data_IF_837346961550
#
_entry.id   IF_837346961550
#
_cell.length_a   1.000
_cell.length_b   1.000
_cell.length_c   1.000
_cell.angle_alpha   90.00
_cell.angle_beta   90.00
_cell.angle_gamma   90.00
#
_symmetry.space_group_name_H-M   'P 1'
#
loop_
_entity.id
_entity.type
_entity.pdbx_description
1 polymer ?
#
# COMPACT_ATOMS: atom_id res chain seq x y z
N UNK A 1 -13.13 19.48 -23.61
CA UNK A 1 -13.75 19.34 -21.82
C UNK A 1 -12.46 19.13 -21.44
N UNK A 2 -12.08 20.01 -20.35
CA UNK A 2 -10.74 19.40 -19.95
C UNK A 2 -11.19 18.42 -18.36
N UNK A 3 -10.57 17.19 -18.40
CA UNK A 3 -10.80 16.11 -17.74
C UNK A 3 -10.02 16.03 -16.85
N UNK A 4 -10.12 16.96 -15.42
CA UNK A 4 -9.00 16.78 -14.39
C UNK A 4 -9.10 15.50 -13.65
N UNK A 5 -8.28 14.53 -14.10
CA UNK A 5 -8.27 13.41 -13.61
C UNK A 5 -7.88 13.68 -12.38
N UNK A 6 -8.72 12.52 -11.44
CA UNK A 6 -9.03 12.24 -10.12
C UNK A 6 -7.33 11.82 -9.70
N UNK A 7 -6.58 12.62 -9.15
CA UNK A 7 -5.23 12.10 -8.86
C UNK A 7 -5.22 12.48 -6.94
N UNK A 8 -5.18 11.16 -6.24
CA UNK A 8 -4.92 10.84 -4.96
C UNK A 8 -3.65 11.23 -4.80
N UNK A 9 -2.37 11.68 -4.93
CA UNK A 9 -1.05 11.76 -4.49
C UNK A 9 -0.99 11.47 -2.75
N UNK A 10 -0.41 10.66 -2.50
CA UNK A 10 -0.28 11.19 -0.73
C UNK A 10 0.62 12.65 -0.58
N UNK A 11 1.14 13.08 -1.38
CA UNK A 11 2.15 14.30 -1.23
C UNK A 11 1.10 15.39 -0.58
N UNK A 12 -0.51 15.21 -1.29
CA UNK A 12 -1.11 16.50 -0.94
C UNK A 12 -1.55 16.83 0.07
N UNK A 13 -0.81 15.84 1.34
CA UNK A 13 -1.07 16.39 2.75
C UNK A 13 0.04 16.68 2.94
N UNK A 14 0.87 17.31 2.54
CA UNK A 14 2.18 18.46 2.93
C UNK A 14 1.71 19.55 2.04
N UNK A 15 1.96 20.36 3.37
CA UNK A 15 1.89 21.86 3.01
C UNK A 15 2.61 22.37 1.87
N UNK A 16 2.49 23.38 0.77
CA UNK A 16 2.61 24.20 -0.04
C UNK A 16 4.11 24.57 0.68
N UNK A 17 5.10 24.87 -0.15
CA UNK A 17 6.46 25.64 0.21
C UNK A 17 6.93 24.54 1.91
N UNK A 18 6.78 23.76 2.10
CA UNK A 18 7.19 22.89 3.13
C UNK A 18 8.50 22.73 3.20
N UNK A 19 9.64 22.77 3.90
CA UNK A 19 11.28 22.38 3.86
C UNK A 19 11.47 20.91 3.58
N UNK A 20 10.76 19.99 3.73
CA UNK A 20 10.90 18.65 3.42
C UNK A 20 10.67 18.47 2.07
N UNK A 21 9.44 19.41 0.67
CA UNK A 21 9.21 19.11 -0.29
C UNK A 21 10.30 19.88 -1.08
N UNK A 22 11.41 20.76 -0.78
CA UNK A 22 12.52 21.53 -1.14
C UNK A 22 13.51 20.35 -0.71
N UNK A 23 14.05 19.85 0.11
CA UNK A 23 15.03 18.89 0.06
C UNK A 23 14.71 17.85 -0.63
N UNK A 24 13.64 17.25 -0.98
CA UNK A 24 13.25 16.14 -1.82
C UNK A 24 13.59 16.23 -3.12
N UNK A 25 13.28 17.69 -3.68
CA UNK A 25 13.39 18.00 -4.99
C UNK A 25 15.29 18.22 -5.25
N UNK A 26 15.93 18.76 -4.03
CA UNK A 26 17.21 18.65 -4.26
C UNK A 26 18.12 17.61 -4.44
N UNK A 27 17.38 16.51 -3.12
CA UNK A 27 17.99 15.12 -3.34
C UNK A 27 17.88 14.43 -5.02
N UNK A 28 16.79 14.34 -5.41
CA UNK A 28 16.17 13.80 -6.74
C UNK A 28 17.09 14.28 -7.60
N UNK A 29 17.19 15.95 -7.76
CA UNK A 29 18.57 16.53 -9.04
C UNK A 29 19.88 15.86 -8.35
N UNK A 30 20.19 15.92 -7.14
CA UNK A 30 21.61 15.33 -6.87
C UNK A 30 21.69 14.02 -7.86
N UNK A 31 20.70 13.24 -7.46
CA UNK A 31 20.76 11.57 -7.87
C UNK A 31 20.02 11.50 -9.09
N UNK A 32 20.12 12.69 -9.99
CA UNK A 32 19.54 12.80 -11.30
C UNK A 32 18.33 11.37 -11.32
N UNK A 33 17.33 11.67 -10.33
CA UNK A 33 15.99 11.22 -10.21
C UNK A 33 15.06 11.92 -10.47
N UNK A 34 13.80 11.19 -11.84
CA UNK A 34 12.81 12.23 -11.77
C UNK A 34 11.44 11.84 -11.12
N UNK A 35 11.25 12.15 -9.77
CA UNK A 35 10.60 11.47 -8.85
C UNK A 35 10.48 10.53 -8.09
N UNK A 36 9.67 9.87 -7.34
CA UNK A 36 9.33 8.58 -7.17
C UNK A 36 9.48 6.98 -7.78
N UNK A 37 10.28 6.59 -7.53
CA UNK A 37 10.61 5.16 -8.11
C UNK A 37 9.78 4.28 -7.57
N UNK A 38 9.72 2.61 -8.08
CA UNK A 38 9.37 1.41 -7.61
C UNK A 38 9.50 1.61 -5.85
N UNK A 39 8.68 1.56 -5.09
CA UNK A 39 8.31 0.98 -3.48
C UNK A 39 7.63 0.83 -3.14
N UNK A 40 7.64 -1.13 -2.61
CA UNK A 40 6.75 -1.61 -1.75
C UNK A 40 7.49 -2.26 -1.24
N UNK A 41 6.78 -3.41 -0.39
CA UNK A 41 6.92 -3.90 1.02
C UNK A 41 6.16 -5.56 0.91
N UNK A 42 6.96 -6.30 0.86
CA UNK A 42 6.11 -7.53 1.17
C UNK A 42 6.44 -8.32 2.74
N UNK A 43 5.35 -8.64 3.23
CA UNK A 43 5.42 -8.84 4.44
C UNK A 43 4.69 -10.39 3.91
N UNK A 44 5.55 -11.47 4.81
CA UNK A 44 5.24 -12.78 4.42
C UNK A 44 5.27 -13.06 5.94
N UNK A 45 4.15 -14.26 6.11
CA UNK A 45 3.91 -14.44 7.67
C UNK A 45 3.63 -16.18 8.07
N UNK A 46 4.09 -16.77 8.40
CA UNK A 46 3.65 -18.66 8.43
C UNK A 46 1.94 -18.46 8.41
N UNK A 47 1.52 -19.40 8.13
CA UNK A 47 -0.32 -20.13 7.71
C UNK A 47 -0.46 -20.46 9.10
N UNK A 48 0.37 -21.24 9.72
CA UNK A 48 0.35 -22.38 11.00
C UNK A 48 -0.26 -21.12 12.10
N UNK A 49 -1.27 -21.02 12.92
CA UNK A 49 -1.28 -20.34 13.92
C UNK A 49 -0.03 -19.88 14.99
N UNK A 50 0.79 -21.12 15.40
CA UNK A 50 1.41 -20.52 16.38
C UNK A 50 3.10 -20.65 15.37
N UNK A 51 2.85 -20.84 14.04
CA UNK A 51 4.19 -21.17 13.13
C UNK A 51 5.49 -19.83 13.31
N UNK A 52 6.56 -20.50 12.99
CA UNK A 52 7.47 -19.65 13.36
C UNK A 52 8.34 -19.34 11.40
N UNK A 53 8.53 -18.28 11.20
CA UNK A 53 9.54 -18.03 9.88
C UNK A 53 10.95 -18.63 9.84
N UNK A 54 11.34 -19.70 11.38
CA UNK A 54 12.38 -20.12 11.30
C UNK A 54 12.38 -21.48 11.03
N UNK A 55 11.09 -21.90 10.18
CA UNK A 55 10.71 -23.04 9.82
C UNK A 55 11.52 -23.92 8.27
N UNK A 56 12.64 -24.37 7.91
CA UNK A 56 13.05 -24.44 6.59
C UNK A 56 12.33 -24.43 5.47
N UNK A 57 10.79 -25.25 5.53
CA UNK A 57 9.87 -25.44 4.51
C UNK A 57 9.29 -23.62 3.95
N UNK A 58 9.05 -22.64 5.21
CA UNK A 58 8.68 -21.67 5.45
C UNK A 58 9.98 -20.70 4.88
N UNK A 59 11.12 -20.99 5.38
CA UNK A 59 11.59 -19.93 4.81
C UNK A 59 12.31 -19.97 3.40
N UNK A 60 12.62 -21.02 2.42
CA UNK A 60 12.69 -21.80 1.62
C UNK A 60 11.64 -21.24 0.92
N UNK A 61 10.10 -21.32 1.08
CA UNK A 61 8.80 -20.37 0.42
C UNK A 61 9.43 -19.29 0.70
N UNK A 62 9.75 -18.48 1.59
CA UNK A 62 10.11 -16.83 1.62
C UNK A 62 11.04 -16.64 0.68
N UNK A 63 11.84 -17.25 0.28
CA UNK A 63 13.12 -17.15 -0.58
C UNK A 63 12.58 -17.68 -2.31
N UNK A 64 11.25 -18.40 -2.55
CA UNK A 64 10.51 -18.52 -3.72
C UNK A 64 9.72 -17.03 -3.83
N UNK A 65 9.38 -16.37 -2.68
CA UNK A 65 8.45 -15.41 -3.12
C UNK A 65 9.65 -14.19 -3.75
N UNK A 66 10.67 -13.98 -3.27
CA UNK A 66 11.84 -13.19 -3.54
C UNK A 66 12.35 -13.62 -5.13
N UNK A 67 12.56 -14.69 -5.50
CA UNK A 67 12.83 -15.14 -6.75
C UNK A 67 12.11 -14.81 -7.84
N UNK A 68 10.51 -15.01 -7.80
CA UNK A 68 9.48 -14.58 -8.33
C UNK A 68 9.20 -13.12 -8.36
N UNK A 69 9.55 -12.12 -7.69
CA UNK A 69 9.18 -10.57 -7.63
C UNK A 69 10.90 -10.06 -8.73
N UNK A 70 11.96 -10.83 -8.64
CA UNK A 70 12.98 -10.78 -9.00
C UNK A 70 13.43 -10.82 -10.80
N UNK A 71 12.44 -11.54 -10.84
CA UNK A 71 12.51 -12.46 -12.28
C UNK A 71 11.20 -12.62 -12.81
N UNK A 72 10.44 -12.31 -12.31
CA UNK A 72 9.05 -12.95 -13.09
C UNK A 72 8.39 -11.79 -13.10
N UNK A 73 8.40 -10.44 -12.48
CA UNK A 73 7.49 -9.39 -12.46
C UNK A 73 8.27 -8.31 -13.32
N UNK A 74 7.30 -8.27 -14.57
CA UNK A 74 8.49 -7.43 -15.67
C UNK A 74 7.89 -6.24 -15.60
N UNK A 75 7.85 -4.86 -15.85
CA UNK A 75 7.92 -3.69 -16.27
C UNK A 75 8.02 -3.43 -17.65
N UNK A 76 7.22 -2.33 -17.87
CA UNK A 76 7.38 -2.19 -19.50
C UNK A 76 8.03 -0.63 -19.59
N UNK A 77 9.18 -1.05 -20.16
CA UNK A 77 10.36 0.62 -20.25
C UNK A 77 9.59 0.84 -21.86
N UNK A 78 9.42 2.32 -21.73
CA UNK A 78 9.07 3.04 -23.28
C UNK A 78 10.02 3.75 -23.78
N UNK A 79 11.92 3.22 -23.01
CA UNK A 79 12.80 4.32 -23.70
C UNK A 79 13.58 2.82 -24.63
N UNK A 80 13.75 1.59 -24.06
CA UNK A 80 13.95 0.48 -24.33
C UNK A 80 13.36 -0.37 -25.17
N UNK A 81 11.62 -0.41 -25.07
CA UNK A 81 10.52 -0.84 -25.85
C UNK A 81 10.85 -2.66 -25.26
N UNK A 82 11.26 -2.70 -23.99
CA UNK A 82 11.01 -3.74 -23.45
C UNK A 82 10.53 -4.61 -22.50
N UNK A 83 10.14 -5.25 -21.75
CA UNK A 83 10.06 -5.75 -20.58
C UNK A 83 10.67 -6.25 -19.89
N UNK A 84 11.03 -5.68 -18.64
CA UNK A 84 12.28 -5.10 -17.72
C UNK A 84 11.88 -6.17 -16.37
N UNK A 85 12.36 -7.34 -16.09
CA UNK A 85 12.58 -7.66 -14.46
C UNK A 85 12.77 -6.38 -13.93
N UNK A 86 12.01 -6.78 -12.42
CA UNK A 86 13.19 -6.09 -11.50
C UNK A 86 14.53 -5.79 -11.11
N UNK A 87 15.44 -7.39 -11.46
CA UNK A 87 16.61 -6.97 -11.16
C UNK A 87 17.37 -6.38 -12.58
N UNK A 88 16.90 -5.81 -13.51
CA UNK A 88 17.25 -5.29 -14.67
C UNK A 88 16.91 -3.76 -14.46
N UNK A 89 15.88 -3.57 -13.76
CA UNK A 89 15.62 -2.42 -13.48
C UNK A 89 16.28 -1.61 -12.20
N UNK A 90 16.44 -2.58 -11.44
CA UNK A 90 17.10 -2.03 -10.44
C UNK A 90 18.75 -2.23 -10.47
N UNK A 91 19.29 -1.16 -9.57
CA UNK A 91 20.71 -0.62 -9.58
C UNK A 91 21.51 -0.24 -8.08
N UNK A 92 20.57 0.30 -7.36
CA UNK A 92 21.45 0.17 -5.86
C UNK A 92 20.93 -0.29 -4.72
N UNK A 93 19.67 -0.95 -4.83
CA UNK A 93 19.38 -1.20 -3.97
C UNK A 93 18.79 -2.65 -4.04
N UNK A 94 19.52 -3.43 -5.30
CA UNK A 94 18.90 -4.36 -5.81
C UNK A 94 19.13 -6.07 -4.60
N UNK A 95 20.39 -5.59 -3.28
CA UNK A 95 21.15 -6.51 -2.69
C UNK A 95 20.05 -6.28 -1.08
N UNK A 96 19.64 -5.29 -1.30
CA UNK A 96 18.30 -4.99 0.15
C UNK A 96 18.01 -6.46 0.82
N UNK A 97 17.38 -7.30 0.17
CA UNK A 97 16.85 -8.63 0.72
C UNK A 97 17.75 -9.49 0.55
N UNK A 98 19.10 -9.67 0.48
CA UNK A 98 20.47 -10.65 -0.10
C UNK A 98 19.95 -10.95 1.82
N UNK A 99 19.92 -10.37 2.75
CA UNK A 99 20.15 -10.57 4.01
C UNK A 99 19.35 -12.29 4.46
N UNK A 100 18.06 -11.92 3.92
CA UNK A 100 16.90 -13.22 3.93
C UNK A 100 17.41 -14.41 3.42
N UNK A 101 17.68 -14.44 1.86
CA UNK A 101 18.31 -15.36 0.97
C UNK A 101 19.49 -16.12 1.97
N UNK A 102 20.63 -15.32 2.24
CA UNK A 102 21.74 -15.63 3.33
C UNK A 102 21.33 -16.50 4.55
N UNK A 103 20.40 -16.12 5.06
CA UNK A 103 19.91 -16.34 6.46
C UNK A 103 19.53 -17.97 5.71
N UNK A 104 18.97 -17.74 5.14
CA UNK A 104 17.75 -19.37 4.90
C UNK A 104 18.79 -20.29 4.21
N UNK A 105 19.98 -19.91 3.35
CA UNK A 105 21.20 -20.31 2.67
C UNK A 105 22.04 -21.31 4.56
N UNK A 106 22.67 -20.35 5.14
CA UNK A 106 23.05 -20.46 6.82
C UNK A 106 21.86 -21.46 7.54
N UNK A 107 21.34 -21.03 7.38
CA UNK A 107 19.79 -21.97 8.20
C UNK A 107 19.77 -23.50 7.60
N UNK A 108 19.63 -23.65 6.49
CA UNK A 108 19.60 -25.16 5.44
C UNK A 108 21.28 -25.69 6.45
N UNK A 109 22.07 -25.35 5.87
CA UNK A 109 23.91 -26.08 5.85
C UNK A 109 23.50 -26.02 7.64
N UNK A 110 22.66 -25.75 8.77
CA UNK A 110 23.01 -25.80 9.96
C UNK A 110 21.89 -27.29 10.13
N UNK A 111 21.17 -27.09 9.34
CA UNK A 111 19.97 -27.86 9.47
C UNK A 111 20.40 -29.28 8.84
N UNK A 112 21.58 -29.48 8.19
CA UNK A 112 21.68 -30.41 7.62
C UNK A 112 22.41 -31.08 8.36
N UNK A 113 23.73 -30.32 8.74
CA UNK A 113 24.65 -30.67 9.67
C UNK A 113 24.15 -31.56 10.60
N UNK A 114 23.22 -31.46 11.04
CA UNK A 114 22.38 -31.74 12.59
C UNK A 114 21.88 -32.83 12.41
N UNK A 115 20.85 -33.16 10.85
CA UNK A 115 20.15 -34.04 10.48
C UNK A 115 21.52 -35.64 10.24
N UNK A 116 22.53 -34.98 9.60
CA UNK A 116 24.12 -35.92 9.20
C UNK A 116 24.35 -36.68 10.94
N UNK A 117 24.35 -35.26 11.93
CA UNK A 117 25.15 -35.31 13.16
C UNK A 117 26.47 -35.12 12.87
N UNK A 118 26.72 -34.55 11.62
CA UNK A 118 28.21 -33.59 11.92
C UNK A 118 28.42 -32.40 12.37
N UNK A 119 29.61 -32.06 12.64
CA UNK A 119 29.64 -30.65 13.78
C UNK A 119 29.05 -29.12 13.17
N UNK A 120 28.72 -28.41 14.10
CA UNK A 120 27.84 -27.24 13.37
C UNK A 120 29.44 -26.23 12.88
N UNK A 121 28.73 -25.73 11.51
CA UNK A 121 30.01 -24.42 11.13
C UNK A 121 29.92 -23.53 12.44
N UNK A 122 31.52 -23.33 12.49
CA UNK A 122 31.80 -22.51 13.60
C UNK A 122 31.78 -20.96 12.73
N UNK A 123 31.71 -20.78 11.54
CA UNK A 123 32.25 -19.99 10.54
C UNK A 123 30.09 -19.20 10.59
N UNK A 124 29.16 -20.05 10.11
CA UNK A 124 27.65 -19.67 10.91
C UNK A 124 27.25 -19.71 11.52
N UNK A 125 26.55 -18.59 12.67
CA UNK A 125 26.24 -18.33 13.70
C UNK A 125 24.60 -17.51 13.25
N UNK A 126 23.52 -18.22 13.48
CA UNK A 126 22.50 -17.33 12.87
C UNK A 126 21.77 -16.53 14.12
N UNK A 127 22.56 -15.31 14.63
CA UNK A 127 22.13 -14.53 15.27
C UNK A 127 21.34 -13.73 15.32
N UNK A 128 20.44 -13.33 15.75
CA UNK A 128 19.67 -11.56 15.82
C UNK A 128 19.94 -10.36 16.91
N UNK A 129 20.41 -9.44 16.69
CA UNK A 129 20.22 -8.38 15.12
C UNK A 129 20.88 -9.12 14.26
N UNK A 130 22.31 -9.25 15.13
CA UNK A 130 23.34 -9.14 13.46
C UNK A 130 23.48 -10.70 13.18
N UNK A 131 23.88 -11.53 12.05
CA UNK A 131 24.21 -13.21 11.55
C UNK A 131 25.18 -12.99 11.17
N UNK A 132 26.08 -13.88 11.11
CA UNK A 132 26.98 -14.20 10.30
C UNK A 132 27.43 -15.34 9.56
N UNK A 133 27.45 -15.52 8.39
CA UNK A 133 26.78 -16.29 7.44
C UNK A 133 28.39 -16.55 6.87
N UNK A 134 28.52 -17.56 6.63
CA UNK A 134 30.43 -17.85 5.60
C UNK A 134 31.07 -16.52 5.96
N UNK A 135 31.76 -15.98 7.61
CA UNK A 135 32.34 -15.27 7.99
C UNK A 135 32.09 -13.83 7.17
N UNK A 136 30.48 -13.36 6.05
CA UNK A 136 30.00 -12.14 6.12
C UNK A 136 28.92 -11.80 7.22
N UNK A 137 29.26 -10.81 8.01
CA UNK A 137 28.13 -9.99 8.96
C UNK A 137 26.68 -9.66 8.16
N UNK A 138 25.48 -9.99 8.16
CA UNK A 138 24.42 -9.94 7.98
C UNK A 138 23.82 -9.44 9.00
N UNK A 139 23.06 -8.13 8.61
CA UNK A 139 22.32 -7.56 9.25
C UNK A 139 20.82 -7.59 9.13
N UNK A 140 20.04 -8.68 10.23
CA UNK A 140 18.59 -9.10 10.54
C UNK A 140 17.52 -8.13 10.29
N UNK A 141 17.91 -7.06 11.08
CA UNK A 141 17.13 -5.76 11.76
C UNK A 141 15.87 -5.47 10.22
N UNK A 142 16.27 -4.87 9.35
CA UNK A 142 15.45 -4.59 8.54
C UNK A 142 14.36 -5.41 7.79
N UNK A 143 14.67 -7.27 7.59
CA UNK A 143 13.57 -8.11 7.30
C UNK A 143 13.14 -9.19 8.46
N UNK A 144 13.58 -9.30 9.70
CA UNK A 144 12.68 -10.07 10.68
C UNK A 144 12.44 -9.14 11.67
N UNK A 145 10.97 -9.82 11.77
CA UNK A 145 9.95 -8.61 12.29
C UNK A 145 9.44 -9.85 13.40
N UNK A 146 9.28 -9.59 14.78
CA UNK A 146 8.79 -10.25 15.91
C UNK A 146 9.37 -11.20 16.30
N UNK A 147 10.44 -11.16 16.70
CA UNK A 147 11.65 -12.24 17.26
C UNK A 147 11.75 -12.02 18.92
N UNK A 148 11.38 -13.52 18.92
CA UNK A 148 11.21 -13.87 20.64
C UNK A 148 12.81 -15.18 20.86
N UNK A 149 13.24 -14.31 21.86
CA UNK A 149 14.54 -14.54 22.56
C UNK A 149 13.93 -16.05 23.24
N UNK A 150 14.62 -17.32 23.03
CA UNK A 150 14.80 -18.51 24.01
C UNK A 150 15.81 -18.79 24.73
N UNK A 151 16.00 -20.33 24.61
CA UNK A 151 17.11 -20.54 25.31
C UNK A 151 18.14 -20.91 23.83
N UNK A 152 18.75 -20.27 24.28
CA UNK A 152 20.32 -20.21 22.64
C UNK A 152 20.19 -21.52 22.23
N UNK A 153 19.81 -21.85 21.17
CA UNK A 153 20.27 -22.74 20.36
C UNK A 153 22.05 -22.72 20.48
N UNK A 154 23.18 -23.83 20.07
CA UNK A 154 24.25 -23.66 19.51
C UNK A 154 24.72 -22.90 18.43
N UNK A 155 23.62 -22.78 17.81
CA UNK A 155 23.89 -21.86 15.86
C UNK A 155 22.70 -20.70 16.29
N UNK A 156 21.91 -20.37 17.20
CA UNK A 156 20.92 -18.73 16.84
C UNK A 156 20.71 -18.89 18.10
N UNK A 157 20.36 -17.48 18.23
CA UNK A 157 19.96 -17.08 19.64
C UNK A 157 18.47 -16.77 19.35
N UNK A 158 17.42 -17.45 18.56
CA UNK A 158 16.03 -17.01 17.76
C UNK A 158 14.98 -18.35 18.57
N UNK A 159 14.32 -18.35 19.12
CA UNK A 159 13.54 -19.02 19.49
C UNK A 159 12.32 -18.56 18.68
N UNK A 160 11.43 -17.72 18.16
CA UNK A 160 10.33 -17.42 16.65
C UNK A 160 10.49 -16.21 16.69
N UNK A 161 9.99 -16.30 15.02
CA UNK A 161 9.98 -15.08 14.66
C UNK A 161 8.78 -15.03 13.70
N UNK A 162 7.94 -13.73 13.79
CA UNK A 162 6.53 -13.70 13.18
C UNK A 162 6.52 -13.60 11.83
N UNK A 163 7.27 -12.55 11.63
CA UNK A 163 7.12 -11.91 10.22
C UNK A 163 8.69 -11.93 9.50
N UNK A 164 8.61 -11.97 7.99
CA UNK A 164 9.55 -11.79 7.24
C UNK A 164 8.99 -10.77 6.24
N UNK A 165 9.97 -9.34 6.15
CA UNK A 165 9.89 -8.45 5.51
C UNK A 165 10.99 -8.18 3.99
N UNK A 166 10.48 -8.46 3.28
CA UNK A 166 11.35 -7.82 1.75
C UNK A 166 11.18 -6.04 1.61
N UNK A 167 11.57 -5.83 1.06
CA UNK A 167 12.04 -4.67 0.76
C UNK A 167 12.34 -4.39 -0.44
N UNK A 168 11.10 -3.42 -1.40
CA UNK A 168 11.86 -3.60 -3.01
C UNK A 168 11.94 -2.05 -3.32
N UNK A 169 13.37 -1.43 -3.40
CA UNK A 169 13.15 -0.14 -4.32
C UNK A 169 14.03 -0.17 -5.32
N UNK A 170 13.46 0.12 -6.10
CA UNK A 170 14.09 1.15 -7.70
C UNK A 170 14.04 2.44 -7.83
N UNK A 171 15.20 2.60 -8.65
CA UNK A 171 15.27 4.70 -8.62
C UNK A 171 14.83 4.74 -9.83
N UNK A 172 13.78 5.74 -10.39
CA UNK A 172 13.29 6.21 -11.31
C UNK A 172 13.82 6.71 -12.26
N UNK A 173 14.68 5.90 -13.51
CA UNK A 173 15.84 6.24 -14.47
C UNK A 173 14.46 6.46 -15.58
N UNK A 174 14.73 7.61 -16.77
CA UNK A 174 13.84 8.04 -17.52
C UNK A 174 13.34 7.15 -18.53
N UNK A 175 11.98 7.18 -18.83
CA UNK A 175 11.19 6.36 -19.54
C UNK A 175 9.80 6.04 -18.94
N UNK A 176 9.63 5.62 -17.43
CA UNK A 176 8.32 5.36 -16.96
C UNK A 176 7.98 6.35 -16.46
N UNK A 177 6.52 6.74 -16.36
CA UNK A 177 5.40 7.73 -16.05
C UNK A 177 5.17 7.21 -14.28
N UNK A 178 4.83 8.19 -13.59
CA UNK A 178 4.06 7.73 -12.44
C UNK A 178 3.15 6.66 -12.48
N UNK A 179 2.17 6.40 -13.79
CA UNK A 179 1.24 5.32 -13.66
C UNK A 179 1.93 4.32 -14.24
N UNK A 180 2.81 4.05 -15.11
CA UNK A 180 3.39 2.77 -15.12
C UNK A 180 3.98 2.24 -14.17
N UNK A 181 4.64 3.14 -13.49
CA UNK A 181 5.22 2.17 -11.81
C UNK A 181 4.12 2.25 -10.97
N UNK A 182 3.11 3.14 -11.23
CA UNK A 182 1.60 2.70 -10.08
C UNK A 182 1.21 1.57 -10.28
N UNK A 183 0.82 1.39 -11.85
CA UNK A 183 0.69 0.00 -12.21
C UNK A 183 1.22 -1.20 -12.13
N UNK A 184 2.59 -1.10 -12.17
CA UNK A 184 3.78 -2.53 -11.65
C UNK A 184 3.07 -2.80 -10.23
N UNK A 185 3.17 -1.25 -9.45
CA UNK A 185 3.12 -1.86 -7.99
C UNK A 185 1.96 -2.53 -7.53
N UNK A 186 0.95 -2.26 -8.20
CA UNK A 186 -0.31 -2.94 -8.54
C UNK A 186 -0.21 -4.22 -9.10
N UNK A 187 -0.39 -4.25 -10.15
CA UNK A 187 0.38 -5.84 -10.59
C UNK A 187 1.25 -6.75 -9.91
N UNK A 188 2.23 -6.31 -9.11
CA UNK A 188 2.77 -7.11 -8.01
C UNK A 188 1.78 -7.55 -7.07
N UNK A 189 1.16 -6.69 -6.56
CA UNK A 189 0.02 -7.06 -5.55
C UNK A 189 -1.36 -8.07 -6.25
N UNK A 190 -1.49 -7.62 -7.00
CA UNK A 190 -2.62 -8.67 -7.93
C UNK A 190 -2.40 -9.61 -7.94
N UNK A 191 -1.09 -9.97 -8.26
CA UNK A 191 -0.22 -11.69 -8.45
C UNK A 191 -0.07 -12.08 -7.24
N UNK A 192 0.29 -11.73 -5.74
CA UNK A 192 0.62 -12.11 -4.47
C UNK A 192 -1.68 -12.64 -4.22
N UNK A 193 -2.23 -11.77 -4.50
CA UNK A 193 -3.71 -11.26 -3.94
C UNK A 193 -4.34 -13.09 -4.84
N UNK A 194 -4.29 -12.71 -5.90
CA UNK A 194 -5.24 -13.68 -6.83
C UNK A 194 -4.68 -14.84 -7.30
N UNK A 195 -3.19 -14.99 -7.37
CA UNK A 195 -2.00 -16.09 -8.51
C UNK A 195 -1.34 -16.69 -7.91
N UNK A 196 -0.76 -16.12 -6.40
CA UNK A 196 -0.03 -16.64 -5.28
C UNK A 196 -0.93 -17.47 -4.06
N UNK A 197 -1.03 -18.55 -3.78
CA UNK A 197 -1.16 -19.86 -3.00
C UNK A 197 -0.35 -20.26 -2.38
N UNK A 198 0.79 -19.33 -1.44
CA UNK A 198 2.01 -20.23 -0.49
C UNK A 198 1.35 -21.52 -0.14
N UNK A 199 1.73 -22.71 -0.06
CA UNK A 199 1.27 -23.87 0.93
C UNK A 199 1.65 -23.56 2.51
N UNK A 200 2.65 -22.58 2.87
CA UNK A 200 3.52 -22.84 4.39
C UNK A 200 3.64 -21.30 4.67
N UNK A 201 3.36 -20.49 3.79
CA UNK A 201 3.35 -18.95 3.92
C UNK A 201 2.04 -18.32 3.16
N UNK A 202 1.37 -17.10 4.13
CA UNK A 202 0.66 -16.09 3.71
C UNK A 202 1.51 -14.72 3.37
N UNK A 203 1.26 -14.80 2.08
CA UNK A 203 1.89 -13.49 2.01
C UNK A 203 0.90 -11.86 1.18
N UNK A 204 1.44 -10.97 2.02
CA UNK A 204 1.02 -9.62 1.76
C UNK A 204 1.44 -8.44 1.28
N UNK A 205 0.90 -7.80 0.25
CA UNK A 205 2.36 -6.71 -0.25
C UNK A 205 1.12 -5.34 -0.29
N UNK A 206 2.46 -4.19 0.35
CA UNK A 206 2.17 -2.96 1.28
C UNK A 206 2.83 -2.37 -0.21
N UNK A 207 1.90 -1.28 -0.92
CA UNK A 207 3.17 -0.37 -1.37
C UNK A 207 1.98 1.29 -1.59
N UNK A 208 3.05 2.06 -1.86
CA UNK A 208 2.15 3.53 -2.01
C UNK A 208 0.55 3.51 -2.96
N UNK A 209 1.08 3.16 -4.34
CA UNK A 209 0.22 2.71 -4.79
C UNK A 209 -1.39 2.09 -4.61
N UNK A 210 -1.16 1.04 -3.70
CA UNK A 210 -1.86 0.47 -3.18
C UNK A 210 -2.64 0.91 -1.94
N UNK A 211 -2.24 1.71 -1.41
CA UNK A 211 -2.65 2.54 -0.53
C UNK A 211 -3.83 3.70 -1.14
N UNK A 212 -3.41 4.41 -2.23
CA UNK A 212 -3.99 5.48 -3.03
C UNK A 212 -5.33 4.65 -3.07
N UNK A 213 -5.06 3.45 -4.19
CA UNK A 213 -6.47 2.83 -4.24
C UNK A 213 -7.28 2.33 -3.59
N UNK A 214 -6.99 2.36 -2.46
CA UNK A 214 -7.43 1.90 -0.85
C UNK A 214 -8.53 2.87 -0.44
N UNK A 215 -7.51 4.42 -0.83
CA UNK A 215 -8.20 5.79 -0.30
C UNK A 215 -9.61 5.93 -1.67
N UNK A 216 -8.67 5.64 -3.00
CA UNK A 216 -10.28 6.12 -3.61
C UNK A 216 -11.38 5.15 -3.52
N UNK A 217 -10.94 4.01 -3.47
CA UNK A 217 -12.13 3.23 -2.96
C UNK A 217 -12.86 3.44 -1.82
N UNK A 218 -12.39 4.11 -0.43
CA UNK A 218 -13.02 4.59 0.62
C UNK A 218 -14.14 5.73 0.17
N UNK A 219 -13.50 6.63 -0.71
CA UNK A 219 -14.10 7.58 -1.04
C UNK A 219 -15.38 7.41 -1.96
N UNK A 220 -15.34 6.34 -2.34
CA UNK A 220 -16.46 5.44 -3.59
C UNK A 220 -17.40 5.40 -2.86
N UNK A 221 -17.45 5.09 -1.60
CA UNK A 221 -17.97 4.01 -0.63
C UNK A 221 -18.63 5.23 0.35
N UNK A 222 -18.43 6.00 1.07
CA UNK A 222 -18.46 7.14 1.58
C UNK A 222 -19.27 8.17 0.64
N UNK A 223 -19.28 8.38 -1.00
CA UNK A 223 -19.98 9.00 -1.50
C UNK A 223 -21.86 8.49 -2.29
N UNK A 224 -21.39 6.77 -2.09
CA UNK A 224 -22.79 6.15 -1.57
C UNK A 224 -23.74 6.59 -0.41
N UNK A 225 -22.70 6.35 0.64
CA UNK A 225 -23.25 6.87 1.75
C UNK A 225 -24.15 8.78 1.97
N UNK A 226 -23.34 9.32 1.49
CA UNK A 226 -24.26 10.80 1.13
C UNK A 226 -24.98 10.66 0.52
N UNK A 227 -25.52 10.10 -0.76
CA UNK A 227 -26.25 9.10 -1.54
C UNK A 227 -27.97 9.66 -0.66
N UNK A 228 -27.38 7.97 -0.09
CA UNK A 228 -28.43 7.77 0.86
C UNK A 228 -28.82 8.57 1.94
N UNK A 229 -28.03 9.26 2.76
CA UNK A 229 -28.69 10.28 3.76
C UNK A 229 -29.41 10.75 2.77
N UNK A 230 -28.94 11.73 1.62
CA UNK A 230 -29.93 12.27 0.98
C UNK A 230 -31.45 11.98 0.78
N UNK A 231 -31.57 11.03 0.22
CA UNK A 231 -32.56 10.27 0.00
C UNK A 231 -33.60 10.16 1.71
N UNK A 232 -33.24 9.83 2.62
CA UNK A 232 -33.48 9.91 3.79
C UNK A 232 -34.34 11.08 4.08
N UNK A 233 -32.68 12.17 4.13
CA UNK A 233 -33.74 13.41 4.46
C UNK A 233 -34.64 14.20 3.52
N UNK A 234 -34.41 13.55 2.42
CA UNK A 234 -35.64 13.98 1.33
C UNK A 234 -37.23 13.74 1.62
N UNK A 235 -37.28 12.54 1.65
CA UNK A 235 -38.40 12.26 2.25
C UNK A 235 -39.00 12.30 3.76
N UNK A 236 -37.97 12.19 4.84
CA UNK A 236 -38.31 13.06 5.84
C UNK A 236 -38.70 14.57 6.39
N UNK A 237 -38.42 15.65 5.13
CA UNK A 237 -38.72 16.69 5.14
C UNK A 237 -39.76 16.62 4.33
N UNK A 238 -40.26 15.85 3.16
CA UNK A 238 -41.59 15.53 3.08
C UNK A 238 -42.77 15.11 3.53
N UNK A 239 -42.45 14.07 4.63
CA UNK A 239 -43.34 13.49 5.48
C UNK A 239 -43.65 14.78 6.23
N UNK A 240 -42.89 15.23 7.00
CA UNK A 240 -43.01 16.19 7.80
C UNK A 240 -44.10 17.41 7.90
N UNK A 241 -43.18 18.05 6.29
CA UNK A 241 -44.25 18.82 5.66
C UNK A 241 -45.60 18.49 5.26
N UNK A 242 -46.02 17.29 5.06
CA UNK A 242 -47.41 16.58 4.23
C UNK A 242 -47.97 16.58 5.69
N UNK A 243 -47.00 15.99 7.10
CA UNK A 243 -48.49 16.14 8.45
C UNK A 243 -48.60 17.15 9.10
N UNK A 244 -47.39 18.47 9.01
CA UNK A 244 -47.63 19.96 9.23
C UNK A 244 -49.06 20.43 8.29
N UNK A 245 -48.92 20.06 6.87
CA UNK A 245 -49.92 20.92 6.08
C UNK A 245 -50.99 20.21 6.76
N UNK A 246 -51.29 18.95 6.68
CA UNK A 246 -52.53 17.92 7.29
C UNK A 246 -53.10 18.67 8.24
N UNK A 247 -52.16 19.05 9.64
CA UNK A 247 -52.81 19.43 10.81
C UNK A 247 -53.11 21.32 10.52
N UNK A 248 -52.89 21.71 9.82
CA UNK A 248 -52.73 23.09 9.79
C UNK A 248 -54.51 23.25 8.69
N UNK A 249 -54.82 22.45 8.47
CA UNK A 249 -55.71 22.22 7.08
C UNK A 249 -55.55 23.19 6.02
N UNK A 250 -54.39 23.36 5.31
CA UNK A 250 -53.92 24.26 4.67
C UNK A 250 -53.06 22.83 3.46
N UNK A 251 -53.84 21.97 3.27
CA UNK A 251 -52.88 20.92 2.11
C UNK A 251 -52.94 21.28 0.22
N UNK A 252 -51.79 21.58 0.41
CA UNK A 252 -52.14 22.45 -1.09
C UNK A 252 -50.49 21.01 -2.14
N UNK A 253 -50.67 21.23 -3.47
CA UNK A 253 -50.11 20.37 -3.84
C UNK A 253 -48.81 20.72 -4.23
N UNK A 254 -48.34 22.04 -3.76
CA UNK A 254 -47.41 22.98 -3.98
C UNK A 254 -46.65 22.86 -3.15
N UNK A 255 -46.94 22.78 -1.87
CA UNK A 255 -46.03 22.35 -0.86
C UNK A 255 -44.42 20.82 -1.29
N UNK A 256 -45.08 19.86 -1.95
CA UNK A 256 -43.74 19.20 -2.32
C UNK A 256 -42.91 19.49 -2.92
N UNK A 257 -43.02 20.30 -3.89
CA UNK A 257 -41.68 20.61 -4.64
C UNK A 257 -40.88 21.93 -4.09
N UNK A 258 -41.26 22.44 -3.21
CA UNK A 258 -40.97 23.65 -2.42
C UNK A 258 -39.67 22.69 -0.75
N UNK A 259 -40.54 22.01 -0.71
CA UNK A 259 -39.83 20.99 0.18
C UNK A 259 -38.51 19.88 -0.39
N UNK A 260 -38.62 19.72 -1.57
CA UNK A 260 -37.42 19.08 -2.15
C UNK A 260 -36.58 19.89 -2.54
N UNK A 261 -36.99 21.26 -3.59
CA UNK A 261 -35.87 22.12 -3.80
C UNK A 261 -35.22 22.66 -2.29
N UNK A 262 -36.08 22.55 -1.21
CA UNK A 262 -35.44 23.11 0.23
C UNK A 262 -34.48 22.42 0.24
N UNK A 263 -34.47 21.08 0.42
CA UNK A 263 -33.24 19.93 0.43
C UNK A 263 -32.05 19.79 -0.73
N UNK A 264 -32.35 20.07 -2.20
CA UNK A 264 -31.64 20.09 -3.44
C UNK A 264 -30.49 21.41 -3.07
N UNK A 265 -31.32 22.48 -2.52
CA UNK A 265 -30.26 23.78 -2.83
C UNK A 265 -29.08 23.45 -2.11
N UNK A 266 -28.80 23.23 -1.04
CA UNK A 266 -27.41 23.08 -0.89
C UNK A 266 -26.84 22.17 -1.24
N UNK A 267 -26.73 21.40 -1.47
CA UNK A 267 -25.88 20.14 -3.15
C UNK A 267 -25.80 21.13 -4.15
N UNK A 268 -26.76 21.34 -4.63
CA UNK A 268 -26.29 22.29 -5.63
C UNK A 268 -25.14 23.59 -5.54
N UNK A 269 -25.46 24.01 -4.56
CA UNK A 269 -24.87 25.10 -4.10
C UNK A 269 -22.60 25.16 -4.04
N UNK A 270 -23.01 23.55 -3.16
CA UNK A 270 -22.10 23.09 -3.02
C UNK A 270 -21.37 22.37 -4.29
N UNK A 271 -21.98 21.75 -5.07
CA UNK A 271 -21.45 20.99 -6.88
C UNK A 271 -21.26 22.89 -7.21
N UNK A 272 -21.83 23.66 -7.69
CA UNK A 272 -21.19 24.57 -8.10
C UNK A 272 -19.85 25.28 -7.81
N UNK A 273 -19.84 25.58 -6.75
CA UNK A 273 -18.79 26.21 -6.03
C UNK A 273 -17.51 25.01 -5.98
N UNK A 274 -17.76 23.63 -5.92
CA UNK A 274 -16.45 23.06 -6.04
C UNK A 274 -16.69 22.66 -7.76
N UNK A 275 -17.27 23.15 -8.41
CA UNK A 275 -17.29 23.10 -9.63
C UNK A 275 -16.32 23.90 -10.59
N UNK A 276 -16.32 25.40 -9.97
CA UNK A 276 -16.27 26.71 -10.11
C UNK A 276 -14.65 26.05 -9.65
N UNK A 277 -14.29 25.88 -8.42
CA UNK A 277 -12.86 25.67 -7.91
C UNK A 277 -11.77 24.37 -8.63
N UNK A 278 -12.51 23.45 -9.06
CA UNK A 278 -11.82 22.56 -10.32
C UNK A 278 -12.00 23.45 -11.75
N UNK A 279 -12.68 24.17 -12.20
CA UNK A 279 -12.31 25.22 -13.06
C UNK A 279 -11.36 25.95 -12.82
N UNK A 280 -10.72 26.51 -11.49
CA UNK A 280 -9.93 27.08 -11.16
C UNK A 280 -8.63 26.38 -11.32
N UNK A 281 -8.70 25.01 -11.88
CA UNK A 281 -7.36 24.35 -11.14
C UNK A 281 -7.39 23.65 -9.90
N UNK A 282 -8.16 23.72 -8.61
CA UNK A 282 -7.83 23.39 -7.45
C UNK A 282 -8.32 21.92 -7.42
N UNK A 283 -6.83 20.99 -7.10
CA UNK A 283 -6.66 19.84 -6.89
C UNK A 283 -8.23 18.97 -6.30
N UNK A 284 -8.91 17.72 -7.05
CA UNK A 284 -9.73 17.08 -6.39
C UNK A 284 -9.41 15.86 -5.84
N UNK A 285 -9.49 15.78 -4.31
CA UNK A 285 -9.29 14.80 -3.25
C UNK A 285 -10.50 14.28 -2.99
N UNK A 286 -10.33 13.06 -2.74
CA UNK A 286 -11.55 12.35 -2.28
C UNK A 286 -12.44 12.74 -0.88
N UNK A 287 -11.76 13.39 0.05
CA UNK A 287 -12.07 13.83 0.84
C UNK A 287 -13.09 15.08 0.60
N UNK A 288 -12.96 16.00 -0.27
CA UNK A 288 -14.18 16.66 -0.66
C UNK A 288 -15.21 16.07 -0.67
N UNK A 289 -15.73 15.05 -1.06
CA UNK A 289 -16.77 14.37 -1.35
C UNK A 289 -17.65 14.19 0.52
N UNK A 290 -17.05 15.00 1.41
CA UNK A 290 -17.71 15.10 2.79
C UNK A 290 -18.45 16.45 2.70
N UNK A 291 -18.16 17.50 1.70
CA UNK A 291 -17.97 18.93 2.14
C UNK A 291 -19.65 18.72 1.89
N UNK A 292 -20.42 18.04 1.26
CA UNK A 292 -22.25 18.80 1.19
C UNK A 292 -22.84 18.03 2.46
N UNK A 293 -22.03 17.32 3.37
CA UNK A 293 -22.27 16.78 4.78
C UNK A 293 -22.32 17.63 5.73
N UNK A 294 -21.20 18.97 5.84
CA UNK A 294 -20.96 19.64 6.99
C UNK A 294 -22.20 20.70 6.62
N UNK A 295 -22.56 20.96 5.45
CA UNK A 295 -23.26 22.04 4.96
C UNK A 295 -24.59 21.91 5.49
N UNK A 296 -25.40 20.54 5.52
CA UNK A 296 -26.60 20.34 6.04
C UNK A 296 -26.95 20.26 7.48
N UNK A 297 -25.61 19.73 7.93
CA UNK A 297 -26.06 20.44 9.72
C UNK A 297 -26.27 21.44 10.10
N UNK A 298 -25.95 22.60 9.58
CA UNK A 298 -26.02 23.75 9.84
C UNK A 298 -27.34 24.63 9.27
#
# INVERSE_FOLDING_TARGET
>A
MVKTKRVNDLRGYTPYGARALHEFDVRDEFFGQSGIGIRFFILILPKAKNGTMLDEKVLDEAVEVDNIIQKNLTIYNRITNKEESYNQVCRRFCTINDPVSLFAIGWKEQQENLRNGEPLNEKTRLDYPFSKVMDMNVNLQLSFFGVEFGNSRNYTNMEKVEMIVLLYRAERIGGWTNEDISNYEMSVSNYFKNNFTGKYIRVLSISTSYAQVEFDRSGKILITFVSVGLIIMCLCSLLSNSLSATFMRQFSFYKFPVALFACLCPLMASGTALGLLFFGGVRNASILGLTPFSYFGY
#
